data_IF_755310666644
#
_entry.id   IF_755310666644
#
_cell.length_a   1.000
_cell.length_b   1.000
_cell.length_c   1.000
_cell.angle_alpha   90.00
_cell.angle_beta   90.00
_cell.angle_gamma   90.00
#
_symmetry.space_group_name_H-M   'P 1'
#
loop_
_entity.id
_entity.type
_entity.pdbx_description
1 polymer ?
#
# COMPACT_ATOMS: atom_id res chain seq x y z
N UNK A 1 2.74 -2.48 19.48
CA UNK A 1 4.29 -1.59 19.47
C UNK A 1 4.03 0.50 19.30
N UNK A 2 2.94 0.43 19.67
CA UNK A 2 2.98 2.09 19.12
C UNK A 2 3.47 3.46 19.44
N UNK A 3 4.39 3.06 20.38
CA UNK A 3 5.40 4.23 20.90
C UNK A 3 7.12 3.70 20.30
N UNK A 4 7.38 2.83 19.82
CA UNK A 4 8.94 2.31 19.23
C UNK A 4 8.84 2.16 17.64
N UNK A 5 8.53 3.14 17.04
CA UNK A 5 8.96 3.46 15.25
C UNK A 5 10.91 3.59 15.37
N UNK A 6 11.89 4.24 16.25
CA UNK A 6 13.13 3.88 16.26
C UNK A 6 13.66 2.54 15.84
N UNK A 7 12.78 1.83 16.75
CA UNK A 7 13.95 0.41 17.03
C UNK A 7 13.30 -0.39 15.98
N UNK A 8 11.87 -0.12 14.95
CA UNK A 8 10.57 -1.02 14.46
C UNK A 8 11.55 -1.33 13.22
N UNK A 9 11.18 -2.42 12.83
CA UNK A 9 11.81 -2.64 11.88
C UNK A 9 11.66 -2.13 10.53
N UNK A 10 10.12 -1.49 10.82
CA UNK A 10 9.66 0.15 9.65
C UNK A 10 11.16 0.63 9.43
N UNK A 11 11.54 1.23 10.47
CA UNK A 11 12.80 2.23 10.16
C UNK A 11 14.25 1.87 10.40
N UNK A 12 14.30 0.70 10.46
CA UNK A 12 15.59 0.29 10.58
C UNK A 12 16.08 -0.44 9.20
N UNK A 13 15.12 -0.82 8.48
CA UNK A 13 15.04 -1.84 7.05
C UNK A 13 14.08 -1.56 5.90
N UNK A 14 12.93 -0.48 6.13
CA UNK A 14 12.28 -0.25 4.85
C UNK A 14 11.86 1.43 4.96
N UNK A 15 12.52 2.47 5.62
CA UNK A 15 13.56 3.85 5.51
C UNK A 15 14.30 3.57 4.36
N UNK A 16 14.24 3.26 2.90
CA UNK A 16 14.91 3.52 2.13
C UNK A 16 15.59 4.57 1.30
N UNK A 17 16.90 4.46 0.94
CA UNK A 17 17.64 5.57 0.36
C UNK A 17 17.27 5.97 -1.21
N UNK A 18 16.78 7.51 -1.30
CA UNK A 18 16.04 7.48 -2.69
C UNK A 18 17.06 7.15 -4.17
N UNK A 19 18.54 7.66 -3.58
CA UNK A 19 19.23 6.71 -5.10
C UNK A 19 19.23 5.21 -5.47
N UNK A 20 19.13 4.63 -4.24
CA UNK A 20 18.81 2.97 -4.10
C UNK A 20 17.59 2.60 -4.97
N UNK A 21 16.65 2.84 -4.10
CA UNK A 21 15.37 2.60 -4.88
C UNK A 21 15.43 2.96 -6.79
N UNK A 22 15.75 4.23 -6.95
CA UNK A 22 16.12 4.62 -8.60
C UNK A 22 16.82 3.92 -9.00
N UNK A 23 17.64 3.48 -8.57
CA UNK A 23 19.06 2.57 -9.17
C UNK A 23 17.66 0.85 -9.36
N UNK A 24 17.13 0.57 -8.66
CA UNK A 24 16.91 -0.66 -8.42
C UNK A 24 15.46 -0.52 -9.52
N UNK A 25 15.32 0.76 -9.47
CA UNK A 25 13.71 0.93 -10.27
C UNK A 25 14.26 0.70 -12.30
N UNK A 26 15.62 1.61 -12.32
CA UNK A 26 16.26 0.91 -13.39
C UNK A 26 15.99 0.00 -14.33
N UNK A 27 15.50 -1.16 -14.19
CA UNK A 27 15.37 -2.67 -14.85
C UNK A 27 13.80 -2.87 -15.25
N UNK A 28 12.84 -1.58 -14.93
CA UNK A 28 11.46 -1.42 -15.54
C UNK A 28 11.71 -0.20 -15.98
N UNK A 29 12.45 0.57 -16.25
CA UNK A 29 12.75 2.39 -17.28
C UNK A 29 13.16 1.57 -18.26
N UNK A 30 13.55 0.45 -18.68
CA UNK A 30 14.10 0.33 -19.68
C UNK A 30 12.63 0.04 -20.82
N UNK A 31 11.75 -0.54 -20.04
CA UNK A 31 10.50 -0.85 -20.77
C UNK A 31 9.17 0.57 -20.02
N UNK A 32 9.39 1.22 -19.70
CA UNK A 32 8.38 2.48 -19.25
C UNK A 32 9.44 3.64 -19.08
N UNK A 33 8.43 4.65 -19.33
CA UNK A 33 9.38 5.83 -18.85
C UNK A 33 9.01 6.12 -17.61
N UNK A 34 10.02 7.24 -16.54
CA UNK A 34 9.19 7.29 -15.00
C UNK A 34 8.06 7.89 -14.97
N UNK A 35 7.43 8.79 -16.25
CA UNK A 35 6.21 9.35 -15.94
C UNK A 35 5.08 7.97 -15.68
N UNK A 36 5.39 7.29 -16.67
CA UNK A 36 4.37 5.62 -16.88
C UNK A 36 4.68 5.16 -15.58
N UNK A 37 5.73 4.73 -15.10
CA UNK A 37 6.11 4.31 -13.97
C UNK A 37 5.52 4.68 -12.71
N UNK A 38 5.24 5.97 -12.70
CA UNK A 38 4.55 6.39 -11.52
C UNK A 38 3.42 6.67 -12.06
N UNK A 39 2.57 6.96 -13.24
CA UNK A 39 0.99 6.41 -13.54
C UNK A 39 0.78 5.12 -13.17
N UNK A 40 1.56 4.21 -13.57
CA UNK A 40 1.58 2.62 -12.67
C UNK A 40 1.20 2.55 -11.10
N UNK A 41 2.20 3.28 -10.16
CA UNK A 41 1.70 3.69 -9.34
C UNK A 41 0.87 3.93 -8.54
N UNK A 42 0.37 4.99 -9.31
CA UNK A 42 -1.14 5.59 -8.92
C UNK A 42 -1.95 4.98 -9.42
N UNK A 43 -2.25 4.14 -10.08
CA UNK A 43 -3.10 3.25 -10.79
C UNK A 43 -3.52 2.29 -9.53
N UNK A 44 -2.39 0.88 -9.29
CA UNK A 44 -2.48 0.34 -8.37
C UNK A 44 -2.82 0.89 -6.38
N UNK A 45 -2.61 2.12 -6.72
CA UNK A 45 -2.42 2.31 -5.23
C UNK A 45 -4.14 2.83 -5.32
N UNK A 46 -4.72 2.90 -6.44
CA UNK A 46 -6.30 3.00 -6.93
C UNK A 46 -7.11 1.63 -6.73
N UNK A 47 -6.52 1.15 -7.64
CA UNK A 47 -6.71 -0.53 -7.12
C UNK A 47 -7.07 -1.25 -5.61
N UNK A 48 -5.73 -0.71 -5.00
CA UNK A 48 -5.81 -1.63 -3.42
C UNK A 48 -6.97 -0.60 -3.13
N UNK A 49 -7.07 0.68 -2.71
CA UNK A 49 -7.98 1.90 -2.48
C UNK A 49 -9.35 1.23 -2.43
N UNK A 50 -9.62 1.18 -3.55
CA UNK A 50 -11.01 0.33 -4.23
C UNK A 50 -11.35 -0.74 -3.99
N UNK A 51 -10.29 -2.27 -3.67
CA UNK A 51 -10.27 -3.52 -3.42
C UNK A 51 -11.14 -3.11 -1.56
N UNK A 52 -10.01 -1.94 -0.87
CA UNK A 52 -10.23 -2.01 0.43
C UNK A 52 -11.59 -0.94 0.65
N UNK A 53 -12.06 -0.51 -0.23
CA UNK A 53 -13.64 -0.31 -0.12
C UNK A 53 -14.60 -1.33 -0.65
N UNK A 54 -14.13 -2.07 -1.49
CA UNK A 54 -15.13 -2.75 -1.57
C UNK A 54 -15.60 -4.07 -0.81
N UNK A 55 -14.27 -4.03 0.29
CA UNK A 55 -14.24 -5.20 1.22
C UNK A 55 -14.57 -4.56 2.65
N UNK A 56 -14.88 -3.08 2.56
CA UNK A 56 -15.27 -2.56 4.21
C UNK A 56 -13.94 -2.50 4.87
N UNK A 57 -13.39 -2.50 4.15
CA UNK A 57 -11.95 -2.34 5.04
C UNK A 57 -11.59 -0.71 5.79
N UNK A 58 -10.81 -0.47 7.17
CA UNK A 58 -10.77 0.45 7.87
C UNK A 58 -9.00 1.16 6.51
N UNK A 59 -9.18 2.66 6.94
CA UNK A 59 -7.97 2.69 6.08
C UNK A 59 -6.95 2.48 6.26
N UNK A 60 -6.52 2.20 7.48
CA UNK A 60 -4.60 1.88 8.28
C UNK A 60 -5.08 0.28 7.32
N UNK A 61 -5.79 -0.35 7.43
CA UNK A 61 -5.49 -1.87 6.58
C UNK A 61 -5.20 -1.43 5.00
N UNK A 62 -5.51 -0.38 4.31
CA UNK A 62 -5.71 -0.09 2.92
C UNK A 62 -4.37 0.28 2.93
N UNK A 63 -4.05 1.12 4.04
CA UNK A 63 -2.63 1.73 3.78
C UNK A 63 -1.26 0.86 3.72
N UNK A 64 -1.46 0.05 4.99
CA UNK A 64 -0.65 -1.29 4.68
C UNK A 64 -0.71 -1.95 3.68
N UNK A 65 -1.52 -2.71 2.99
CA UNK A 65 -1.46 -3.14 1.70
C UNK A 65 -1.06 -2.15 0.95
N UNK A 66 -1.15 -0.91 0.76
CA UNK A 66 -0.05 -0.59 -0.24
C UNK A 66 1.46 0.14 0.38
N UNK A 67 1.85 -0.13 0.88
CA UNK A 67 3.33 -0.16 1.91
C UNK A 67 3.57 -1.42 1.37
N UNK A 68 2.60 -2.85 1.60
CA UNK A 68 3.57 -3.99 1.04
C UNK A 68 3.70 -4.08 -0.21
N UNK A 69 2.55 -3.81 -1.19
CA UNK A 69 2.56 -3.69 -2.98
C UNK A 69 3.27 -2.71 -2.90
N UNK A 70 4.49 -1.57 -2.61
CA UNK A 70 5.31 -0.37 -2.68
C UNK A 70 6.64 -1.05 -2.18
N UNK A 71 6.71 -1.45 -1.19
CA UNK A 71 8.07 -2.17 -0.16
C UNK A 71 8.36 -3.55 -1.85
N UNK A 72 7.25 -4.12 -2.28
CA UNK A 72 7.88 -5.44 -2.83
C UNK A 72 8.29 -5.22 -4.12
N UNK A 73 7.45 -3.74 -4.96
CA UNK A 73 8.14 -3.53 -6.49
C UNK A 73 9.29 -2.23 -5.93
N UNK A 74 9.46 -1.33 -5.22
CA UNK A 74 10.98 -0.84 -4.74
C UNK A 74 12.02 -2.37 -4.95
N UNK A 75 12.06 -3.32 -4.53
CA UNK A 75 12.90 -4.39 -4.41
C UNK A 75 13.50 -5.11 -6.13
N UNK A 76 12.37 -5.32 -6.35
CA UNK A 76 11.49 -6.46 -7.44
C UNK A 76 11.30 -6.15 -8.72
N UNK A 77 11.67 -6.12 -10.37
CA UNK A 77 10.57 -5.48 -11.33
C UNK A 77 9.37 -6.20 -11.41
N UNK A 78 8.64 -5.15 -12.07
CA UNK A 78 7.39 -5.24 -12.30
C UNK A 78 6.59 -6.63 -13.20
N UNK A 79 7.87 -7.31 -13.53
CA UNK A 79 7.87 -8.28 -14.13
C UNK A 79 7.79 -9.77 -13.10
N UNK A 80 8.21 -9.70 -12.30
CA UNK A 80 8.37 -10.78 -11.52
C UNK A 80 7.43 -11.68 -10.83
N UNK A 81 5.79 -10.68 -10.62
CA UNK A 81 5.04 -11.16 -10.34
C UNK A 81 4.03 -10.18 -10.70
N UNK A 82 2.97 -10.49 -11.17
CA UNK A 82 1.33 -9.60 -12.04
C UNK A 82 1.62 -8.85 -10.74
N UNK A 83 1.21 -7.29 -11.35
CA UNK A 83 0.50 -6.52 -9.84
C UNK A 83 -0.78 -6.62 -9.76
N UNK A 84 -1.23 -7.21 -10.93
CA UNK A 84 -2.78 -7.95 -10.78
C UNK A 84 -3.21 -8.72 -9.69
N UNK A 85 -2.33 -9.49 -9.35
CA UNK A 85 -2.31 -10.65 -8.94
C UNK A 85 -1.98 -10.26 -7.02
N UNK A 86 -0.66 -9.33 -7.62
CA UNK A 86 0.33 -8.69 -6.06
C UNK A 86 -0.74 -7.76 -5.25
N UNK A 87 -1.69 -7.14 -5.72
CA UNK A 87 -2.44 -6.09 -5.23
C UNK A 87 -3.60 -6.78 -4.28
N UNK A 88 -4.89 -7.72 -4.55
CA UNK A 88 -5.56 -7.87 -3.88
C UNK A 88 -4.52 -9.32 -2.98
N UNK A 89 -3.47 -9.74 -3.02
CA UNK A 89 -2.32 -10.59 -2.36
C UNK A 89 -2.04 -10.01 -0.44
N UNK A 90 -1.63 -8.00 -1.18
CA UNK A 90 -1.24 -7.53 -0.22
C UNK A 90 -2.49 -7.22 0.79
N UNK A 91 -3.84 -6.96 0.04
CA UNK A 91 -5.19 -6.75 0.94
C UNK A 91 -5.06 -7.76 1.75
N UNK A 92 -4.75 -8.72 1.52
CA UNK A 92 -5.25 -10.37 2.21
C UNK A 92 -4.94 -10.58 3.39
N UNK A 93 -2.81 -10.14 3.17
CA UNK A 93 -2.34 -10.17 4.53
C UNK A 93 -2.63 -8.94 5.26
N UNK A 94 -2.38 -7.99 4.63
CA UNK A 94 -3.00 -6.69 5.55
C UNK A 94 -4.00 -6.38 6.43
N UNK A 95 -5.13 -7.54 6.07
CA UNK A 95 -6.39 -7.89 6.62
C UNK A 95 -5.99 -9.06 8.12
N UNK A 96 -4.95 -9.50 8.00
CA UNK A 96 -4.53 -10.56 8.74
C UNK A 96 -3.87 -9.94 9.92
N UNK A 97 -2.89 -9.42 9.00
CA UNK A 97 -1.77 -8.21 10.27
C UNK A 97 -2.66 -7.28 11.14
N UNK A 98 -3.69 -6.75 10.54
CA UNK A 98 -4.36 -5.56 11.40
C UNK A 98 -5.41 -6.10 12.03
N UNK A 99 -5.60 -7.30 12.57
CA UNK A 99 -6.93 -8.03 13.34
C UNK A 99 -8.49 -7.54 12.84
N UNK A 100 -8.56 -7.29 11.47
CA UNK A 100 -9.75 -6.87 11.05
C UNK A 100 -10.23 -8.02 10.49
N UNK A 101 -10.90 -8.81 10.96
CA UNK A 101 -11.38 -10.38 10.61
C UNK A 101 -11.13 -10.47 9.45
N UNK A 102 -10.44 -12.02 9.50
CA UNK A 102 -10.55 -12.69 7.88
C UNK A 102 -10.98 -12.58 6.86
N UNK A 103 -10.66 -12.20 5.71
CA UNK A 103 -11.23 -11.75 4.30
C UNK A 103 -11.36 -13.45 4.37
N UNK A 104 -12.73 -13.53 3.94
CA UNK A 104 -12.59 -14.86 3.61
C UNK A 104 -12.52 -15.01 1.89
N UNK A 105 -11.95 -16.43 1.20
CA UNK A 105 -11.07 -16.59 0.26
C UNK A 105 -12.35 -16.69 -0.72
N UNK A 106 -13.44 -16.66 -0.68
CA UNK A 106 -14.54 -16.25 -1.86
C UNK A 106 -14.74 -15.01 -1.89
N UNK A 107 -14.78 -13.91 -0.70
CA UNK A 107 -15.13 -12.79 -0.91
C UNK A 107 -13.91 -11.90 -1.43
N UNK A 108 -12.79 -12.62 -1.15
CA UNK A 108 -11.29 -11.87 -1.32
C UNK A 108 -11.67 -11.94 -3.47
N UNK A 109 -12.06 -12.90 -3.99
CA UNK A 109 -11.61 -13.37 -5.08
C UNK A 109 -13.20 -12.45 -5.82
N UNK A 110 -14.02 -12.45 -5.45
CA UNK A 110 -15.43 -12.28 -5.59
C UNK A 110 -14.95 -10.54 -5.93
N UNK A 111 -14.34 -9.76 -4.44
CA UNK A 111 -13.98 -8.25 -4.60
C UNK A 111 -13.16 -7.99 -5.64
N UNK A 112 -12.05 -9.15 -5.81
CA UNK A 112 -11.07 -8.61 -6.73
C UNK A 112 -11.93 -8.34 -8.34
N UNK A 113 -12.30 -9.41 -8.70
CA UNK A 113 -13.47 -9.87 -9.98
C UNK A 113 -14.15 -8.80 -10.09
N UNK A 114 -15.04 -8.32 -9.04
CA UNK A 114 -16.10 -7.11 -8.94
C UNK A 114 -15.40 -5.78 -8.91
N UNK A 115 -14.68 -5.32 -8.51
CA UNK A 115 -13.73 -4.32 -8.65
C UNK A 115 -12.94 -3.94 -10.14
N UNK A 116 -12.25 -4.69 -10.43
CA UNK A 116 -11.39 -4.81 -11.67
C UNK A 116 -12.78 -4.69 -13.01
N UNK A 117 -13.75 -5.16 -12.98
CA UNK A 117 -14.82 -5.28 -13.91
C UNK A 117 -15.66 -3.81 -14.03
N UNK A 118 -16.04 -3.58 -12.88
CA UNK A 118 -16.54 -2.44 -12.68
C UNK A 118 -16.13 -1.17 -12.06
N UNK A 119 -14.90 -1.37 -11.84
CA UNK A 119 -14.13 0.09 -11.86
C UNK A 119 -12.97 0.27 -12.71
N UNK A 120 -12.50 -1.04 -13.01
CA UNK A 120 -11.09 -0.86 -14.29
C UNK A 120 -11.28 -1.47 -15.35
N UNK A 121 -12.47 -1.47 -15.86
CA UNK A 121 -13.01 -2.22 -17.24
C UNK A 121 -12.03 -1.30 -18.16
N UNK A 122 -11.51 -0.12 -18.35
CA UNK A 122 -11.00 0.61 -19.23
C UNK A 122 -9.57 -0.08 -19.50
N UNK A 123 -8.91 -0.45 -18.14
CA UNK A 123 -7.50 -1.02 -18.22
C UNK A 123 -7.73 -2.80 -18.35
N UNK A 124 -8.64 -3.41 -18.01
CA UNK A 124 -8.72 -4.91 -18.10
C UNK A 124 -10.14 -4.93 -18.30
N UNK A 125 -9.83 -5.40 -19.83
CA UNK A 125 -11.11 -6.00 -21.02
C UNK A 125 -11.33 -7.35 -20.01
N UNK A 126 -10.35 -8.20 -19.78
CA UNK A 126 -10.72 -9.61 -19.39
C UNK A 126 -11.16 -9.63 -17.93
N UNK A 127 -11.45 -10.89 -17.44
CA UNK A 127 -11.72 -11.12 -16.10
C UNK A 127 -10.68 -11.23 -15.11
N UNK A 128 -10.73 -10.92 -14.06
CA UNK A 128 -9.56 -11.45 -12.81
C UNK A 128 -9.24 -12.83 -13.08
N UNK A 129 -8.08 -13.61 -13.41
CA UNK A 129 -7.44 -14.51 -13.84
C UNK A 129 -7.29 -15.73 -12.53
N UNK A 130 -7.02 -14.99 -11.48
CA UNK A 130 -6.50 -16.02 -10.59
C UNK A 130 -7.11 -16.14 -9.44
N UNK A 131 -6.90 -17.77 -9.20
CA UNK A 131 -7.95 -18.15 -8.39
C UNK A 131 -7.37 -17.74 -6.71
N UNK A 132 -7.74 -18.24 -5.85
CA UNK A 132 -7.16 -18.58 -4.44
C UNK A 132 -5.77 -18.97 -4.33
N UNK A 133 -5.62 -19.91 -4.86
CA UNK A 133 -4.40 -20.61 -5.21
C UNK A 133 -2.88 -19.97 -5.12
N UNK A 134 -3.15 -19.45 -6.41
CA UNK A 134 -2.79 -18.56 -6.31
C UNK A 134 -1.98 -17.03 -5.67
N UNK A 135 -3.00 -16.76 -4.77
CA UNK A 135 -2.86 -15.66 -3.97
C UNK A 135 -2.52 -15.96 -2.72
N UNK A 136 -2.49 -17.48 -2.27
CA UNK A 136 -1.98 -18.35 -1.21
C UNK A 136 0.09 -17.98 -1.35
N UNK A 137 -0.45 -18.84 -2.56
CA UNK A 137 1.27 -18.89 -3.21
C UNK A 137 2.10 -17.48 -2.95
N UNK A 138 1.48 -16.55 -3.53
CA UNK A 138 1.95 -15.14 -3.79
C UNK A 138 2.19 -14.44 -2.50
N UNK A 139 1.05 -14.88 -0.91
CA UNK A 139 1.42 -14.41 0.07
C UNK A 139 2.96 -15.10 0.65
N UNK A 140 3.03 -16.02 0.52
CA UNK A 140 4.60 -16.39 0.72
C UNK A 140 5.31 -15.88 0.07
N UNK A 141 5.31 -15.88 -0.94
CA UNK A 141 6.61 -14.66 -1.37
C UNK A 141 6.81 -13.12 -1.36
N UNK A 142 5.69 -13.01 -0.84
CA UNK A 142 5.52 -11.24 -0.40
C UNK A 142 5.93 -11.58 1.48
N UNK A 143 5.32 -12.55 2.42
CA UNK A 143 5.98 -12.65 3.57
C UNK A 143 7.58 -13.07 3.55
N UNK A 144 7.94 -13.88 2.82
CA UNK A 144 9.84 -13.85 2.54
C UNK A 144 10.29 -12.59 2.21
N UNK A 145 9.80 -11.87 1.17
CA UNK A 145 10.61 -10.76 0.51
C UNK A 145 10.83 -9.37 1.56
N UNK A 146 9.57 -9.25 2.69
CA UNK A 146 9.36 -8.32 3.47
C UNK A 146 10.07 -9.08 4.62
N UNK A 147 10.88 -10.17 4.87
CA UNK A 147 11.61 -10.05 5.84
C UNK A 147 10.51 -10.78 7.04
N UNK A 148 9.58 -10.80 6.88
CA UNK A 148 8.40 -10.83 8.06
C UNK A 148 8.33 -9.28 8.44
N UNK A 149 8.27 -8.36 8.14
CA UNK A 149 8.05 -7.19 8.48
C UNK A 149 6.86 -6.60 8.38
N UNK A 150 6.14 -7.38 8.98
CA UNK A 150 4.60 -6.86 8.73
C UNK A 150 4.04 -5.72 9.85
N UNK A 151 4.80 -4.90 10.56
CA UNK A 151 4.47 -4.03 11.28
C UNK A 151 4.74 -2.75 10.35
N UNK A 152 3.62 -1.84 9.84
CA UNK A 152 3.70 -0.90 9.72
C UNK A 152 3.51 0.01 10.55
N UNK A 153 3.93 1.35 10.39
CA UNK A 153 3.87 2.87 11.23
C UNK A 153 3.07 3.73 9.54
N UNK A 154 1.95 4.24 10.49
CA UNK A 154 1.43 4.87 9.36
C UNK A 154 0.81 6.83 9.88
N UNK A 155 0.79 7.68 8.78
CA UNK A 155 0.77 9.04 9.22
C UNK A 155 -0.66 9.36 10.08
N UNK A 156 -1.48 8.80 10.20
CA UNK A 156 -3.40 8.73 10.43
C UNK A 156 -2.63 9.23 12.01
N UNK A 157 -2.20 8.52 13.04
CA UNK A 157 -2.23 8.52 14.18
C UNK A 157 -0.70 9.40 14.97
N UNK A 158 0.19 10.04 14.40
CA UNK A 158 0.66 11.27 14.53
C UNK A 158 0.00 12.63 13.79
N UNK A 159 -0.72 12.52 12.63
CA UNK A 159 -1.82 13.74 12.14
C UNK A 159 -2.52 13.80 13.51
N UNK A 160 -3.40 12.74 14.00
CA UNK A 160 -4.13 13.24 14.79
C UNK A 160 -4.04 13.56 16.16
N UNK A 161 -2.24 13.30 16.66
CA UNK A 161 -1.88 13.96 18.01
C UNK A 161 -1.55 15.33 17.33
N UNK A 162 -0.83 15.93 16.00
CA UNK A 162 -0.46 17.37 16.00
C UNK A 162 -1.90 18.21 15.80
N UNK A 163 -2.63 17.83 15.19
CA UNK A 163 -4.49 18.65 15.11
C UNK A 163 -4.87 18.93 16.50
N UNK A 164 -5.09 17.63 17.14
CA UNK A 164 -5.09 17.83 18.10
C UNK A 164 -4.45 18.46 19.93
N UNK A 165 -2.97 19.19 19.39
CA UNK A 165 -2.22 19.84 19.85
C UNK A 165 -2.39 21.38 19.44
N UNK A 166 -2.86 21.23 18.07
CA UNK A 166 -3.01 23.13 17.78
C UNK A 166 -4.53 23.13 17.58
N UNK A 167 -5.82 22.36 18.74
CA UNK A 167 -7.06 22.28 19.07
C UNK A 167 -7.74 22.79 17.66
N UNK A 168 -6.99 22.63 16.56
CA UNK A 168 -8.32 22.79 15.36
C UNK A 168 -8.74 21.48 14.51
N UNK A 169 -9.38 20.30 15.69
CA UNK A 169 -9.26 19.44 15.18
C UNK A 169 -10.54 19.17 14.15
N UNK A 170 -11.84 20.05 14.36
CA UNK A 170 -12.60 19.69 13.45
C UNK A 170 -12.68 21.03 12.18
N UNK A 171 -11.51 21.11 11.88
CA UNK A 171 -11.40 22.31 10.87
C UNK A 171 -10.24 22.11 10.28
N UNK A 172 -9.51 20.84 10.34
CA UNK A 172 -8.31 20.86 9.59
C UNK A 172 -7.97 19.51 9.57
N UNK A 173 -8.68 18.14 10.78
CA UNK A 173 -8.24 16.89 10.23
C UNK A 173 -9.17 16.39 8.77
N UNK A 174 -10.46 16.66 8.54
CA UNK A 174 -10.83 16.24 6.96
C UNK A 174 -10.27 16.13 6.37
N UNK A 175 -9.25 17.26 5.81
CA UNK A 175 -8.63 17.88 4.80
C UNK A 175 -7.41 17.16 4.66
N UNK A 176 -6.37 17.17 6.03
CA UNK A 176 -5.17 16.53 6.52
C UNK A 176 -5.60 15.15 6.54
N UNK A 177 -6.53 14.29 6.64
CA UNK A 177 -6.95 13.19 6.41
C UNK A 177 -6.84 12.44 5.15
N UNK A 178 -7.25 13.30 4.25
CA UNK A 178 -7.04 13.17 2.70
C UNK A 178 -5.96 13.87 2.21
N UNK A 179 -5.30 14.37 2.74
CA UNK A 179 -4.24 14.67 1.64
C UNK A 179 -2.98 13.31 2.33
N UNK A 180 -3.16 13.09 3.70
CA UNK A 180 -2.10 11.96 4.06
C UNK A 180 -2.28 10.61 2.84
N UNK A 181 -3.60 10.55 2.40
CA UNK A 181 -4.41 9.36 2.02
C UNK A 181 -3.41 9.24 0.66
N UNK A 182 -3.70 10.79 -0.18
CA UNK A 182 -2.96 10.77 -1.22
C UNK A 182 -1.44 11.12 -1.69
N UNK A 183 -0.97 10.96 -0.10
CA UNK A 183 0.55 10.45 -0.16
C UNK A 183 0.81 9.12 -0.68
N UNK A 184 0.10 8.39 -0.21
CA UNK A 184 0.27 7.09 -0.82
C UNK A 184 0.22 6.92 -2.26
N UNK A 185 0.05 7.87 -3.33
CA UNK A 185 0.38 7.76 -4.59
C UNK A 185 1.68 7.98 -5.07
N UNK A 186 2.37 8.50 -3.82
CA UNK A 186 3.56 8.89 -3.87
C UNK A 186 4.62 7.48 -3.38
N UNK A 187 6.30 8.26 -3.56
CA UNK A 187 7.44 7.06 -2.82
C UNK A 187 7.42 7.32 -1.00
N UNK A 188 6.40 8.60 -0.75
CA UNK A 188 7.06 9.25 0.16
C UNK A 188 7.34 8.43 1.27
N UNK A 189 6.08 7.48 1.62
CA UNK A 189 5.94 6.09 2.68
C UNK A 189 6.99 5.32 2.68
N UNK A 190 8.13 5.31 1.74
CA UNK A 190 9.16 4.39 1.93
C UNK A 190 10.65 4.91 1.39
N UNK A 191 10.28 6.59 2.05
CA UNK A 191 11.70 7.42 2.15
C UNK A 191 11.39 8.23 3.33
N UNK A 192 10.30 8.45 3.97
CA UNK A 192 10.30 9.25 5.27
C UNK A 192 9.65 8.55 5.98
N UNK A 193 9.87 8.85 7.78
CA UNK A 193 9.14 8.96 9.03
C UNK A 193 7.67 9.12 8.93
N UNK A 194 6.93 8.14 9.30
CA UNK A 194 5.41 8.87 8.93
C UNK A 194 5.20 9.73 9.29
N UNK A 195 5.38 10.39 11.01
CA UNK A 195 5.17 11.85 11.42
C UNK A 195 5.88 12.79 10.65
N UNK A 196 6.75 13.06 10.18
CA UNK A 196 7.35 14.01 9.28
C UNK A 196 6.31 14.05 7.81
N UNK A 197 5.93 12.86 7.32
CA UNK A 197 4.63 12.84 6.19
C UNK A 197 3.41 14.00 6.95
N UNK A 198 3.28 13.58 8.54
CA UNK A 198 1.65 14.32 8.90
C UNK A 198 2.47 14.93 9.02
N UNK A 199 3.19 15.89 9.58
CA UNK A 199 3.71 17.59 9.29
C UNK A 199 3.83 18.24 8.21
N UNK A 200 4.08 17.59 7.04
CA UNK A 200 4.35 18.10 5.99
C UNK A 200 2.88 18.53 5.52
N UNK A 201 1.74 17.88 5.71
CA UNK A 201 0.22 18.13 5.85
C UNK A 201 -0.19 18.91 6.40
N UNK A 202 -0.05 19.61 7.83
CA UNK A 202 -0.40 20.34 8.62
C UNK A 202 0.34 22.02 8.10
#
# INVERSE_FOLDING_TARGET
MAGNFWQSSHYLQWILDKQDLLKERQKDLKFLSEEEYWKLQIFFTNVIQALGEHLKLRQQVIATATVYFKRFYARYSLKSIDPVLMAPTCVFLASKVEEFGVVSNTRLIAAATSVLKTRFSYAFPKEFPYRMNHILECEFYLLELMDCCLIVYHPYRPLLQYVQDMGQEDMLLPLAWRIVNDTYRTDLCLLYPPFMIALVID
#
